data_IF_064822238955
#
_entry.id   IF_064822238955
#
_cell.length_a   1.000
_cell.length_b   1.000
_cell.length_c   1.000
_cell.angle_alpha   90.00
_cell.angle_beta   90.00
_cell.angle_gamma   90.00
#
_symmetry.space_group_name_H-M   'P 1'
#
loop_
_entity.id
_entity.type
_entity.pdbx_description
1 polymer ?
#
# COMPACT_ATOMS: atom_id res chain seq x y z
N UNK A 1 4.75 14.33 13.08
CA UNK A 1 4.50 13.76 11.65
C UNK A 1 4.31 14.51 10.87
N UNK A 2 4.98 14.33 9.55
CA UNK A 2 4.41 15.01 8.03
C UNK A 2 3.28 14.75 7.31
N UNK A 3 2.77 16.01 7.34
CA UNK A 3 1.24 15.26 6.76
C UNK A 3 1.74 15.27 5.44
N UNK A 4 1.01 14.45 4.84
CA UNK A 4 0.86 14.08 2.56
C UNK A 4 0.12 15.34 2.27
N UNK A 5 0.54 15.85 1.46
CA UNK A 5 -0.28 16.97 0.65
C UNK A 5 -0.40 16.18 -0.69
N UNK A 6 -1.73 16.02 -1.23
CA UNK A 6 -1.72 15.17 -2.11
C UNK A 6 -1.52 16.09 -4.05
N UNK A 7 -0.98 17.51 -3.29
CA UNK A 7 -0.75 18.04 -4.79
C UNK A 7 0.98 17.76 -5.02
N UNK A 8 1.75 17.01 -3.51
CA UNK A 8 2.67 16.43 -4.79
C UNK A 8 2.83 15.53 -5.73
N UNK A 9 1.56 14.75 -5.87
CA UNK A 9 1.69 13.80 -6.68
C UNK A 9 1.80 14.44 -8.37
N UNK A 10 1.33 15.16 -8.23
CA UNK A 10 1.69 16.23 -9.60
C UNK A 10 3.70 16.55 -9.64
N UNK A 11 4.50 16.47 -8.58
CA UNK A 11 5.04 16.77 -8.71
C UNK A 11 6.20 15.47 -9.52
N UNK A 12 6.65 15.60 -10.65
CA UNK A 12 7.27 14.45 -10.83
C UNK A 12 8.62 14.55 -10.53
N UNK A 13 9.66 14.72 -9.51
CA UNK A 13 10.89 15.04 -8.79
C UNK A 13 10.91 14.26 -7.57
N UNK A 14 9.18 14.25 -7.11
CA UNK A 14 8.98 13.78 -5.55
C UNK A 14 8.61 12.25 -5.71
N UNK A 15 9.11 11.34 -6.28
CA UNK A 15 8.72 10.08 -6.10
C UNK A 15 9.40 8.85 -5.22
N UNK A 16 10.03 9.59 -4.15
CA UNK A 16 10.31 9.01 -2.89
C UNK A 16 10.26 9.31 -1.69
N UNK A 17 10.05 8.77 -0.61
CA UNK A 17 9.56 9.62 0.75
C UNK A 17 9.70 8.04 1.90
N UNK A 18 10.97 8.25 2.45
CA UNK A 18 11.11 7.02 3.76
C UNK A 18 11.42 5.80 2.79
N UNK A 19 12.06 5.74 1.66
CA UNK A 19 12.17 4.45 1.10
C UNK A 19 14.31 4.12 1.34
N UNK A 20 14.19 3.06 1.25
CA UNK A 20 15.64 2.31 0.90
C UNK A 20 15.71 3.02 -0.97
N UNK A 21 17.22 2.85 -1.24
CA UNK A 21 17.26 3.02 -2.46
C UNK A 21 17.10 1.89 -3.23
N UNK A 22 17.01 1.71 -4.56
CA UNK A 22 16.51 0.43 -4.97
C UNK A 22 17.60 -0.85 -5.21
N UNK A 23 17.15 -1.84 -4.57
CA UNK A 23 18.31 -2.71 -4.40
C UNK A 23 17.47 -4.13 -4.87
N UNK A 24 18.75 -5.38 -4.90
CA UNK A 24 18.02 -6.37 -5.36
C UNK A 24 17.53 -7.20 -4.10
N UNK A 25 16.47 -7.85 -3.83
CA UNK A 25 16.08 -8.48 -2.92
C UNK A 25 16.90 -9.82 -2.89
N UNK A 26 17.55 -9.90 -1.18
CA UNK A 26 18.21 -11.14 -0.54
C UNK A 26 17.34 -11.67 0.16
N UNK A 27 17.56 -12.98 0.48
CA UNK A 27 17.07 -13.95 1.43
C UNK A 27 18.21 -13.71 2.61
N UNK A 28 17.80 -13.88 3.61
CA UNK A 28 19.04 -13.48 4.45
C UNK A 28 19.20 -14.79 5.80
N UNK A 29 19.74 -15.70 6.27
CA UNK A 29 20.05 -17.04 6.72
C UNK A 29 20.96 -16.69 8.27
N UNK A 30 20.43 -17.03 9.43
CA UNK A 30 21.26 -16.95 10.51
C UNK A 30 22.25 -18.30 10.58
N UNK A 31 22.02 -19.43 9.52
CA UNK A 31 23.16 -20.60 10.01
C UNK A 31 22.48 -20.98 8.74
N UNK A 32 24.05 -21.76 7.85
CA UNK A 32 23.55 -22.83 7.27
C UNK A 32 22.41 -23.83 7.37
N UNK A 33 22.03 -24.71 8.38
CA UNK A 33 20.49 -25.51 8.53
C UNK A 33 19.91 -24.85 8.53
N UNK A 34 19.36 -23.42 8.86
CA UNK A 34 18.67 -22.14 8.27
C UNK A 34 18.36 -22.61 7.02
N UNK A 35 19.21 -22.72 5.73
CA UNK A 35 19.60 -22.09 4.38
C UNK A 35 19.26 -23.48 4.18
N UNK A 36 19.33 -24.76 4.23
CA UNK A 36 18.88 -25.99 4.18
C UNK A 36 17.86 -26.71 4.64
N UNK A 37 17.32 -25.75 5.40
CA UNK A 37 15.61 -26.15 5.80
C UNK A 37 14.89 -25.16 5.42
N UNK A 38 15.04 -24.15 4.58
CA UNK A 38 14.45 -23.03 3.88
C UNK A 38 13.97 -22.18 5.27
N UNK A 39 14.20 -22.20 6.48
CA UNK A 39 13.30 -21.86 6.92
C UNK A 39 13.78 -20.11 7.24
N UNK A 40 12.96 -19.59 6.66
CA UNK A 40 13.35 -17.68 6.47
C UNK A 40 13.12 -16.96 7.64
N UNK A 41 14.02 -16.59 8.96
CA UNK A 41 13.18 -16.86 10.18
C UNK A 41 13.58 -15.02 10.39
N UNK A 42 13.74 -14.38 8.94
CA UNK A 42 14.25 -13.11 9.02
C UNK A 42 13.06 -12.33 8.02
N UNK A 43 12.49 -13.19 7.39
CA UNK A 43 11.20 -12.40 7.05
C UNK A 43 9.57 -12.80 7.69
N UNK A 44 9.11 -11.96 7.90
CA UNK A 44 7.56 -11.85 8.37
C UNK A 44 6.45 -11.14 7.27
N UNK A 45 5.96 -12.09 7.09
CA UNK A 45 4.58 -11.98 6.40
C UNK A 45 3.77 -11.41 6.38
N UNK A 46 3.00 -10.32 6.55
CA UNK A 46 1.88 -9.32 7.01
C UNK A 46 0.58 -9.69 5.60
N UNK A 47 0.86 -10.44 4.91
CA UNK A 47 -0.24 -11.17 3.70
C UNK A 47 -1.43 -11.62 4.66
N UNK A 48 -2.62 -12.17 4.58
CA UNK A 48 -3.70 -12.52 4.59
C UNK A 48 -4.78 -11.30 4.75
N UNK A 49 -5.52 -10.80 5.74
CA UNK A 49 -7.12 -10.32 5.95
C UNK A 49 -6.24 -9.15 6.65
N UNK A 50 -6.75 -7.55 6.21
CA UNK A 50 -5.84 -6.51 6.56
C UNK A 50 -7.84 -5.73 6.43
N UNK A 51 -7.93 -4.37 7.00
CA UNK A 51 -8.90 -3.54 7.12
C UNK A 51 -8.75 -2.73 5.64
N UNK A 52 -9.60 -2.53 5.32
CA UNK A 52 -10.01 -1.92 4.08
C UNK A 52 -10.70 -0.61 3.57
N UNK A 53 -10.69 0.50 3.01
CA UNK A 53 -11.85 1.26 2.97
C UNK A 53 -11.61 2.16 1.35
N UNK A 54 -12.70 1.38 1.13
CA UNK A 54 -12.56 2.43 -0.45
C UNK A 54 -12.58 3.60 -0.60
N UNK A 55 -12.13 4.46 -1.50
CA UNK A 55 -12.50 5.68 -1.91
C UNK A 55 -13.14 6.24 -2.99
N UNK A 56 -13.75 7.02 -4.18
CA UNK A 56 -13.79 6.80 -5.29
C UNK A 56 -12.28 8.34 -5.65
N UNK A 57 -12.40 8.84 -4.62
CA UNK A 57 -11.38 9.81 -4.67
C UNK A 57 -10.62 10.07 -3.58
N UNK A 58 -9.52 11.15 -3.72
CA UNK A 58 -8.86 11.09 -2.60
C UNK A 58 -9.82 11.91 -1.29
N UNK A 59 -10.35 13.03 -1.44
CA UNK A 59 -11.30 14.07 -0.89
C UNK A 59 -12.13 12.98 0.03
N UNK A 60 -12.47 12.26 -0.84
CA UNK A 60 -13.65 11.00 -0.22
C UNK A 60 -12.86 10.11 0.81
N UNK A 61 -11.60 10.34 1.16
CA UNK A 61 -10.84 9.53 2.23
C UNK A 61 -10.93 9.73 3.65
N UNK A 62 -10.52 8.74 4.62
CA UNK A 62 -10.84 8.88 6.09
C UNK A 62 -9.90 9.96 6.57
N UNK A 63 -9.79 11.17 7.06
CA UNK A 63 -8.36 11.39 7.44
C UNK A 63 -8.14 11.29 8.68
N UNK A 64 -6.85 11.20 8.70
CA UNK A 64 -5.98 10.84 10.14
C UNK A 64 -6.53 9.70 10.47
N UNK A 65 -6.83 8.85 9.28
CA UNK A 65 -6.96 6.94 9.56
C UNK A 65 -5.55 6.55 10.17
N UNK A 66 -4.36 6.99 10.14
CA UNK A 66 -2.64 6.52 10.19
C UNK A 66 -2.60 7.30 11.27
N UNK A 67 -3.56 7.78 12.47
CA UNK A 67 -3.58 8.09 13.78
C UNK A 67 -3.39 6.01 14.81
N UNK A 68 -2.31 6.30 15.56
CA UNK A 68 -2.33 5.26 16.86
C UNK A 68 -3.56 4.59 17.18
N UNK A 69 -4.43 5.93 17.56
CA UNK A 69 -5.55 5.14 17.97
C UNK A 69 -6.99 5.74 17.00
N UNK A 70 -6.54 5.35 16.30
CA UNK A 70 -7.78 5.71 14.98
C UNK A 70 -8.35 3.82 15.10
N UNK A 71 -9.74 3.64 15.40
CA UNK A 71 -10.29 2.48 15.32
C UNK A 71 -10.73 2.25 14.00
N UNK A 72 -10.29 1.40 13.15
CA UNK A 72 -10.87 0.75 11.73
C UNK A 72 -11.82 -0.15 12.07
N UNK A 73 -12.17 -0.95 13.06
CA UNK A 73 -12.89 -2.24 13.30
C UNK A 73 -14.24 -2.16 12.29
N UNK A 74 -14.99 -0.96 11.61
CA UNK A 74 -15.98 -1.05 10.73
C UNK A 74 -15.71 -1.08 9.42
N UNK A 75 -14.27 -1.05 9.39
CA UNK A 75 -13.79 -0.88 8.05
C UNK A 75 -13.99 -2.79 7.38
N UNK A 76 -14.19 -2.13 5.92
CA UNK A 76 -14.12 -4.07 5.61
C UNK A 76 -13.29 -4.75 5.80
N UNK A 77 -12.80 -6.37 5.39
CA UNK A 77 -12.26 -6.77 5.23
C UNK A 77 -11.22 -7.44 3.90
N UNK A 78 -10.20 -7.05 3.52
CA UNK A 78 -9.96 -7.63 2.34
C UNK A 78 -8.68 -8.88 2.42
N UNK A 79 -8.55 -9.51 1.29
CA UNK A 79 -7.28 -10.10 0.75
C UNK A 79 -6.18 -9.59 0.49
N UNK A 80 -4.97 -9.75 0.97
CA UNK A 80 -3.73 -8.96 0.73
C UNK A 80 -2.68 -9.74 0.74
N UNK A 81 -1.92 -10.32 -0.74
CA UNK A 81 -2.44 -9.94 -2.04
C UNK A 81 -3.46 -10.23 -2.76
N UNK A 82 -3.62 -8.95 -3.63
CA UNK A 82 -5.40 -9.42 -4.13
C UNK A 82 -5.73 -8.09 -5.19
N UNK A 83 -6.47 -8.65 -6.31
CA UNK A 83 -6.46 -7.21 -7.04
C UNK A 83 -7.97 -6.52 -6.85
N UNK A 84 -8.16 -5.31 -6.13
CA UNK A 84 -9.36 -4.92 -5.22
C UNK A 84 -10.50 -4.89 -6.12
N UNK A 85 -10.39 -4.85 -7.86
CA UNK A 85 -11.85 -5.42 -8.48
C UNK A 85 -12.03 -6.85 -8.28
N UNK A 86 -11.12 -7.93 -8.08
CA UNK A 86 -11.45 -8.93 -7.72
C UNK A 86 -12.55 -9.47 -6.35
N UNK A 87 -12.23 -8.49 -5.43
CA UNK A 87 -12.73 -8.04 -3.86
C UNK A 87 -13.95 -7.72 -4.08
N UNK A 88 -14.74 -7.10 -5.12
CA UNK A 88 -16.05 -6.57 -5.47
C UNK A 88 -15.90 -5.00 -5.26
N UNK A 89 -14.67 -4.26 -5.27
CA UNK A 89 -14.64 -3.12 -5.59
C UNK A 89 -13.63 -2.29 -6.98
N UNK A 90 -14.56 -1.06 -7.30
CA UNK A 90 -13.95 -0.59 -8.26
C UNK A 90 -14.32 -1.48 -9.58
N UNK A 91 -13.90 -0.90 -10.60
CA UNK A 91 -13.92 -1.61 -12.32
C UNK A 91 -12.41 -1.11 -13.06
N UNK A 92 -12.26 -2.24 -13.49
CA UNK A 92 -11.23 -1.94 -14.57
C UNK A 92 -11.21 -0.27 -14.71
N UNK A 93 -10.33 0.02 -15.07
CA UNK A 93 -9.95 1.51 -15.54
C UNK A 93 -9.47 1.43 -16.87
N UNK A 94 -8.64 0.68 -17.49
CA UNK A 94 -8.09 0.08 -18.76
C UNK A 94 -8.63 -0.47 -19.35
N UNK A 95 -9.29 -0.54 -20.62
CA UNK A 95 -9.73 -1.49 -21.50
C UNK A 95 -8.69 -0.96 -22.62
N UNK A 96 -8.33 -1.61 -23.44
CA UNK A 96 -7.40 -1.76 -24.69
C UNK A 96 -7.70 -0.07 -25.74
N UNK A 97 -8.41 0.23 -25.86
CA UNK A 97 -9.04 1.47 -26.48
C UNK A 97 -9.48 2.66 -25.54
N UNK A 98 -9.06 2.48 -24.69
CA UNK A 98 -9.54 3.87 -23.24
C UNK A 98 -8.57 4.36 -22.38
N UNK A 99 -7.79 5.21 -22.16
CA UNK A 99 -7.06 5.62 -21.15
C UNK A 99 -7.88 5.70 -19.81
N UNK A 100 -7.07 5.59 -19.11
CA UNK A 100 -7.69 6.05 -17.24
C UNK A 100 -8.20 7.29 -17.50
N UNK A 101 -9.26 7.17 -17.03
CA UNK A 101 -10.26 8.44 -16.10
C UNK A 101 -10.60 9.09 -17.72
N UNK A 102 -10.61 8.52 -19.07
CA UNK A 102 -11.24 9.22 -20.13
C UNK A 102 -12.84 9.43 -19.76
N UNK A 103 -13.56 9.83 -19.99
CA UNK A 103 -15.27 10.05 -20.13
C UNK A 103 -15.23 10.39 -18.80
N UNK A 104 -14.46 10.34 -17.59
CA UNK A 104 -14.93 10.82 -16.32
C UNK A 104 -14.59 12.24 -16.18
N UNK A 105 -13.52 12.97 -16.69
CA UNK A 105 -12.53 14.22 -16.40
C UNK A 105 -11.95 14.56 -17.47
N UNK A 106 -11.81 15.79 -17.83
CA UNK A 106 -10.88 16.67 -19.00
C UNK A 106 -10.12 17.06 -18.45
N UNK A 107 -8.52 16.30 -18.47
CA UNK A 107 -7.25 16.84 -17.50
C UNK A 107 -6.69 17.53 -18.57
N UNK A 108 -5.81 18.37 -18.34
CA UNK A 108 -4.75 19.19 -19.37
C UNK A 108 -3.19 18.37 -18.77
N UNK A 109 -2.19 18.75 -19.59
CA UNK A 109 -0.96 17.78 -19.23
C UNK A 109 -0.67 18.21 -17.63
N UNK A 110 -0.39 16.79 -16.53
CA UNK A 110 0.19 17.32 -15.21
C UNK A 110 -0.83 17.73 -14.76
N UNK A 111 -1.85 17.41 -14.75
CA UNK A 111 -3.11 17.36 -14.12
C UNK A 111 -3.29 16.09 -13.53
N UNK A 112 -4.19 16.11 -12.06
CA UNK A 112 -4.72 14.51 -11.64
C UNK A 112 -6.02 14.58 -11.09
N UNK A 113 -6.88 13.60 -12.05
CA UNK A 113 -8.25 13.34 -11.59
C UNK A 113 -8.36 13.78 -10.10
N UNK A 114 -9.73 14.56 -9.74
CA UNK A 114 -10.28 15.07 -8.70
C UNK A 114 -11.69 13.96 -8.41
N UNK A 115 -12.72 13.57 -9.18
CA UNK A 115 -13.65 13.55 -9.57
C UNK A 115 -13.91 11.72 -8.84
N UNK A 116 -12.75 11.18 -9.82
CA UNK A 116 -12.97 9.96 -9.48
C UNK A 116 -11.18 9.53 -9.81
N UNK A 117 -10.86 9.50 -9.18
CA UNK A 117 -9.63 8.63 -8.58
C UNK A 117 -9.34 7.68 -8.00
N UNK A 118 -9.73 6.25 -8.17
CA UNK A 118 -10.13 5.50 -6.77
C UNK A 118 -8.70 5.27 -6.03
N UNK A 119 -9.22 5.67 -4.12
CA UNK A 119 -7.93 5.63 -3.63
C UNK A 119 -8.39 4.51 -2.06
N UNK A 120 -7.28 3.93 -2.12
CA UNK A 120 -7.77 2.43 -0.61
C UNK A 120 -6.93 3.02 -0.07
N UNK A 121 -7.29 2.71 1.50
CA UNK A 121 -6.65 2.88 2.48
C UNK A 121 -7.05 1.31 3.13
N UNK A 122 -5.67 1.41 3.48
CA UNK A 122 -5.48 -0.18 4.12
C UNK A 122 -5.10 0.01 5.46
N UNK A 123 -5.50 -0.47 6.53
CA UNK A 123 -4.71 -0.90 8.30
C UNK A 123 -4.49 -2.71 8.46
N UNK A 124 -3.50 -2.41 9.16
CA UNK A 124 -3.20 -4.09 9.84
C UNK A 124 -2.40 -4.18 10.75
N UNK A 125 -2.97 -4.58 12.21
CA UNK A 125 -2.46 -4.61 13.08
C UNK A 125 -1.57 -6.06 12.86
N UNK A 126 -0.40 -5.71 13.76
CA UNK A 126 0.76 -7.15 13.98
C UNK A 126 1.38 -6.71 15.16
N UNK A 127 2.16 -7.78 15.49
CA UNK A 127 3.20 -7.33 16.74
C UNK A 127 4.58 -8.20 15.71
N UNK A 128 5.42 -7.33 16.17
CA UNK A 128 6.55 -7.73 16.33
C UNK A 128 7.52 -9.09 16.44
N UNK A 129 7.85 -9.93 15.87
CA UNK A 129 8.05 -11.05 16.44
C UNK A 129 9.18 -11.46 17.19
N UNK A 130 9.51 -12.02 17.92
CA UNK A 130 10.19 -11.76 19.35
C UNK A 130 11.79 -12.04 18.87
N UNK A 131 12.21 -12.57 17.85
CA UNK A 131 13.18 -12.70 16.92
C UNK A 131 13.54 -11.61 16.35
N UNK A 132 12.51 -10.89 15.92
CA UNK A 132 13.04 -9.63 15.33
C UNK A 132 13.22 -7.89 16.23
N UNK A 133 13.27 -8.39 17.32
CA UNK A 133 13.16 -7.07 18.16
C UNK A 133 14.43 -6.76 18.82
N UNK A 134 15.23 -5.74 18.29
CA UNK A 134 16.76 -5.21 18.49
C UNK A 134 17.15 -4.91 16.87
N UNK A 135 16.66 -5.77 15.97
CA UNK A 135 17.19 -5.52 14.72
C UNK A 135 16.69 -4.12 13.78
N UNK A 136 16.75 -3.87 12.81
CA UNK A 136 16.63 -2.65 12.10
C UNK A 136 15.49 -3.59 11.40
N UNK A 137 14.27 -3.21 11.08
CA UNK A 137 12.91 -3.80 10.53
C UNK A 137 12.89 -2.82 8.92
N UNK A 138 12.65 -3.31 7.76
CA UNK A 138 12.14 -2.76 6.82
C UNK A 138 10.49 -3.55 6.11
N UNK A 139 9.60 -2.78 5.98
CA UNK A 139 8.89 -3.35 5.41
C UNK A 139 8.95 -3.03 3.97
N UNK A 140 8.34 -4.23 3.49
CA UNK A 140 8.48 -4.12 1.82
C UNK A 140 7.55 -4.64 1.12
N UNK A 141 6.63 -3.62 0.19
CA UNK A 141 5.56 -3.91 -0.68
C UNK A 141 5.75 -4.30 -2.13
N UNK A 142 5.09 -5.50 -2.35
CA UNK A 142 5.71 -5.88 -3.55
C UNK A 142 4.29 -6.21 -4.63
#
# INVERSE_FOLDING_TARGET
MKVFHYEKVKDPSWFQENRVNAHSDHRYYASMEELEQKQDNFRYSLNGLWKFHYAKNYDSTIPGFEAMDYCCRSWDDIHVPAHIQMEGYDCPQYANVQYPWEGWEELEPGEIPTRFNPTASYAKYFEVPENMKGKRIFISFQ
#
